data_IF_403483473554
#
_entry.id   IF_403483473554
#
_cell.length_a   1.000
_cell.length_b   1.000
_cell.length_c   1.000
_cell.angle_alpha   90.00
_cell.angle_beta   90.00
_cell.angle_gamma   90.00
#
_symmetry.space_group_name_H-M   'P 1'
#
loop_
_entity.id
_entity.type
_entity.pdbx_description
1 polymer ?
#
# COMPACT_ATOMS: atom_id res chain seq x y z
N UNK A 1 -18.64 6.96 -14.78
CA UNK A 1 -20.05 7.32 -13.77
C UNK A 1 -20.39 5.68 -13.44
N UNK A 2 -20.87 5.87 -11.84
CA UNK A 2 -21.62 5.06 -11.08
C UNK A 2 -23.02 4.72 -11.87
N UNK A 3 -23.42 3.33 -12.20
CA UNK A 3 -24.76 2.96 -11.91
C UNK A 3 -25.14 2.43 -10.94
N UNK A 4 -26.64 2.58 -10.43
CA UNK A 4 -27.06 1.45 -9.78
C UNK A 4 -28.38 0.97 -10.16
N UNK A 5 -28.18 -0.30 -10.32
CA UNK A 5 -29.54 -0.72 -11.18
C UNK A 5 -30.92 -0.63 -10.35
N UNK A 6 -31.11 0.17 -9.56
CA UNK A 6 -32.28 0.22 -8.51
C UNK A 6 -32.58 -0.85 -8.28
N UNK A 7 -33.31 -2.25 -8.87
CA UNK A 7 -34.28 -2.93 -7.70
C UNK A 7 -33.21 -4.09 -8.01
N UNK A 8 -32.18 -4.44 -9.46
CA UNK A 8 -31.61 -5.50 -9.54
C UNK A 8 -30.30 -5.02 -8.61
N UNK A 9 -29.87 -5.97 -8.13
CA UNK A 9 -28.65 -5.69 -6.87
C UNK A 9 -27.12 -5.66 -7.60
N UNK A 10 -27.00 -4.98 -8.31
CA UNK A 10 -25.99 -4.56 -9.02
C UNK A 10 -25.50 -2.92 -8.97
N UNK A 11 -23.99 -2.52 -9.45
CA UNK A 11 -23.73 -1.34 -9.27
C UNK A 11 -22.72 -1.67 -10.99
N UNK A 12 -22.18 -0.76 -11.34
CA UNK A 12 -21.59 -0.65 -12.43
C UNK A 12 -20.92 0.81 -12.62
N UNK A 13 -19.24 0.78 -13.20
CA UNK A 13 -18.57 2.20 -13.11
C UNK A 13 -18.16 1.95 -14.81
N UNK A 14 -18.75 2.95 -15.53
CA UNK A 14 -17.70 3.22 -17.11
C UNK A 14 -17.16 4.45 -17.17
N UNK A 15 -16.01 4.51 -18.16
CA UNK A 15 -15.62 5.65 -18.26
C UNK A 15 -16.45 6.61 -18.69
N UNK A 16 -16.28 7.84 -19.10
CA UNK A 16 -16.67 9.53 -19.51
C UNK A 16 -17.17 8.96 -20.97
N UNK A 17 -16.18 7.78 -21.82
CA UNK A 17 -17.02 7.24 -23.13
C UNK A 17 -17.62 5.85 -22.94
N UNK A 18 -18.38 5.59 -21.77
CA UNK A 18 -19.20 4.61 -22.20
C UNK A 18 -18.91 3.24 -22.05
N UNK A 19 -17.37 3.16 -21.94
CA UNK A 19 -16.96 1.88 -21.87
C UNK A 19 -16.78 1.30 -20.15
N UNK A 20 -17.42 0.02 -20.17
CA UNK A 20 -17.22 -0.68 -18.62
C UNK A 20 -16.13 -1.02 -18.27
N UNK A 21 -15.82 -1.11 -16.47
CA UNK A 21 -15.17 -0.19 -15.72
C UNK A 21 -15.10 -2.04 -14.77
N UNK A 22 -15.96 -1.63 -14.41
CA UNK A 22 -16.44 -2.67 -12.87
C UNK A 22 -18.05 -2.96 -13.51
N UNK A 23 -18.14 -4.08 -12.71
CA UNK A 23 -19.93 -4.80 -12.37
C UNK A 23 -19.99 -5.65 -11.50
N UNK A 24 -20.81 -5.16 -10.37
CA UNK A 24 -20.36 -5.91 -9.04
C UNK A 24 -22.00 -6.31 -8.27
N UNK A 25 -22.24 -7.67 -8.32
CA UNK A 25 -23.93 -7.82 -7.59
C UNK A 25 -23.00 -7.67 -5.92
N UNK A 26 -24.48 -7.00 -5.42
CA UNK A 26 -24.23 -7.15 -3.99
C UNK A 26 -25.61 -8.34 -3.61
N UNK A 27 -25.38 -9.10 -2.08
CA UNK A 27 -26.08 -10.07 -1.76
C UNK A 27 -27.55 -9.96 -1.94
N UNK A 28 -28.15 -9.09 -1.31
CA UNK A 28 -29.57 -8.77 -1.02
C UNK A 28 -29.82 -7.10 -1.27
N UNK A 29 -31.20 -6.72 -1.46
CA UNK A 29 -31.49 -5.27 -1.64
C UNK A 29 -31.53 -4.64 -3.00
N UNK A 30 -31.75 -3.12 -2.73
CA UNK A 30 -32.16 -2.62 -4.15
C UNK A 30 -31.07 -0.75 -3.84
N UNK A 31 -30.42 -0.50 -5.20
CA UNK A 31 -30.06 0.54 -4.57
C UNK A 31 -30.70 2.24 -4.96
N UNK A 32 -31.11 3.28 -4.68
CA UNK A 32 -31.63 3.99 -5.15
C UNK A 32 -30.49 5.32 -5.85
N UNK A 33 -29.68 5.45 -5.50
CA UNK A 33 -28.62 5.99 -5.72
C UNK A 33 -27.03 5.30 -5.54
N UNK A 34 -26.14 5.54 -6.50
CA UNK A 34 -25.02 4.90 -6.86
C UNK A 34 -23.78 5.97 -6.76
N UNK A 35 -22.36 5.75 -5.69
CA UNK A 35 -21.38 6.96 -5.99
C UNK A 35 -19.98 6.39 -5.85
N UNK A 36 -18.86 6.59 -6.43
CA UNK A 36 -17.50 6.81 -5.87
C UNK A 36 -17.12 8.12 -5.04
N UNK A 37 -16.72 7.88 -3.96
CA UNK A 37 -16.68 9.21 -3.08
C UNK A 37 -14.88 8.79 -2.77
N UNK A 38 -13.71 10.17 -2.56
CA UNK A 38 -12.70 9.96 -2.06
C UNK A 38 -12.38 8.96 -1.00
N UNK A 39 -11.54 8.42 -0.83
CA UNK A 39 -11.42 7.26 0.47
C UNK A 39 -9.99 7.54 1.39
N UNK A 40 -9.89 8.07 2.11
CA UNK A 40 -8.89 8.33 3.17
C UNK A 40 -8.34 6.92 3.65
N UNK A 41 -7.62 6.19 4.34
CA UNK A 41 -7.42 4.88 5.01
C UNK A 41 -6.08 5.69 5.72
N UNK A 42 -6.31 5.27 6.98
CA UNK A 42 -4.78 5.29 8.28
C UNK A 42 -5.21 4.28 9.24
N UNK A 43 -4.83 3.18 8.49
CA UNK A 43 -4.70 1.63 9.79
C UNK A 43 -3.76 2.08 10.85
N UNK A 44 -4.21 1.66 12.03
CA UNK A 44 -3.22 2.03 13.27
C UNK A 44 -2.33 0.96 13.28
N UNK A 45 -2.41 -0.19 13.11
CA UNK A 45 -1.49 -1.33 12.78
C UNK A 45 -0.66 -1.23 11.69
N UNK A 46 1.45 -1.75 12.28
CA UNK A 46 2.31 -1.52 11.31
C UNK A 46 1.98 -1.85 10.22
N UNK A 47 2.86 -1.19 8.68
CA UNK A 47 2.82 -2.30 7.59
C UNK A 47 3.20 -3.60 7.82
N UNK A 48 3.06 -4.56 7.04
CA UNK A 48 3.84 -5.54 7.03
C UNK A 48 4.96 -6.19 5.99
N UNK A 49 5.78 -6.57 6.58
CA UNK A 49 7.17 -6.53 5.97
C UNK A 49 8.25 -7.72 6.04
N UNK A 50 8.66 -7.91 5.27
CA UNK A 50 9.87 -9.42 4.99
C UNK A 50 11.07 -9.00 4.17
N UNK A 51 12.16 -9.12 5.17
CA UNK A 51 13.51 -9.12 4.40
C UNK A 51 13.71 -10.55 3.65
N UNK A 52 13.72 -10.72 2.69
CA UNK A 52 14.67 -12.11 1.64
C UNK A 52 15.85 -11.93 1.28
N UNK A 53 16.74 -12.62 2.09
CA UNK A 53 18.50 -12.55 1.56
C UNK A 53 18.62 -13.20 0.55
N UNK A 54 19.73 -12.96 -0.15
CA UNK A 54 20.57 -14.02 -0.97
C UNK A 54 21.89 -13.30 -1.24
N UNK A 55 23.05 -14.15 -1.22
CA UNK A 55 23.93 -14.29 -0.82
C UNK A 55 24.17 -12.73 -0.13
N UNK A 56 24.85 -11.36 -0.30
CA UNK A 56 25.41 -10.34 -0.22
C UNK A 56 23.93 -9.09 -0.38
N UNK A 57 23.15 -9.76 -0.57
CA UNK A 57 22.56 -8.76 -1.22
C UNK A 57 20.59 -9.12 -0.64
N UNK A 58 19.37 -8.56 -0.65
CA UNK A 58 18.28 -8.79 -0.06
C UNK A 58 17.37 -8.12 -0.92
N UNK A 59 16.09 -8.50 -0.67
CA UNK A 59 14.80 -7.59 -1.07
C UNK A 59 13.77 -7.28 0.30
N UNK A 60 13.27 -6.29 0.66
CA UNK A 60 12.25 -6.07 1.31
C UNK A 60 11.12 -6.23 0.79
N UNK A 61 10.15 -6.95 1.02
CA UNK A 61 8.96 -7.04 0.26
C UNK A 61 7.76 -6.45 2.13
N UNK A 62 7.06 -5.05 1.03
CA UNK A 62 6.46 -4.14 1.84
C UNK A 62 5.12 -4.02 1.29
N UNK A 63 3.87 -4.39 2.43
CA UNK A 63 2.60 -3.71 2.30
C UNK A 63 2.32 -3.09 3.16
N UNK A 64 0.89 -2.33 3.12
CA UNK A 64 -0.13 -2.12 4.15
C UNK A 64 -1.00 -1.70 3.99
N UNK A 65 -1.92 -2.75 4.25
CA UNK A 65 -3.55 -3.42 3.84
C UNK A 65 -4.13 -1.96 4.11
N UNK A 66 -5.09 -0.97 3.84
CA UNK A 66 -6.36 -0.11 4.25
C UNK A 66 -5.61 1.42 4.12
N UNK A 67 -4.04 1.22 3.83
CA UNK A 67 -3.42 2.35 3.88
C UNK A 67 -3.43 3.06 2.24
N UNK A 68 -3.91 4.88 2.60
CA UNK A 68 -4.09 5.44 1.31
C UNK A 68 -2.92 6.24 1.31
N UNK A 69 -2.73 6.42 2.22
CA UNK A 69 -1.48 7.88 2.07
C UNK A 69 -0.19 7.47 1.79
N UNK A 70 0.22 6.44 1.75
CA UNK A 70 1.56 5.62 1.36
C UNK A 70 2.58 6.37 0.05
N UNK A 71 2.90 7.45 0.07
CA UNK A 71 3.18 7.84 -1.45
C UNK A 71 4.68 7.13 -1.48
N UNK A 72 5.56 6.71 -0.43
CA UNK A 72 7.11 5.94 -0.82
C UNK A 72 7.50 5.34 0.54
N UNK A 73 8.50 4.42 0.24
CA UNK A 73 8.85 3.47 1.20
C UNK A 73 10.00 3.97 1.71
N UNK A 74 10.64 4.03 2.77
CA UNK A 74 12.63 3.95 3.23
C UNK A 74 12.66 2.92 3.97
N UNK A 75 13.76 2.21 3.51
CA UNK A 75 14.07 0.99 4.09
C UNK A 75 15.95 1.40 4.54
N UNK A 76 15.76 1.92 6.30
CA UNK A 76 16.54 1.71 7.05
C UNK A 76 17.68 0.12 7.45
N UNK A 77 18.86 0.62 7.64
CA UNK A 77 19.53 -0.61 7.98
C UNK A 77 21.28 -0.09 8.33
N UNK A 78 21.42 -1.39 9.40
CA UNK A 78 22.84 -1.00 9.93
C UNK A 78 22.88 -2.16 10.84
N UNK A 79 23.73 -2.03 11.65
CA UNK A 79 24.24 -3.11 12.72
C UNK A 79 23.54 -3.07 14.16
N UNK A 80 22.94 -1.80 14.09
CA UNK A 80 21.93 -1.66 15.18
C UNK A 80 20.97 -0.26 14.94
N UNK A 81 19.87 0.29 15.90
CA UNK A 81 19.36 1.05 15.84
C UNK A 81 20.15 2.70 15.49
N UNK A 82 21.01 2.86 16.31
CA UNK A 82 22.34 3.88 16.45
C UNK A 82 22.85 4.26 15.13
N UNK A 83 22.99 3.06 14.15
CA UNK A 83 23.68 3.09 12.66
C UNK A 83 23.16 3.23 11.88
N UNK A 84 21.82 2.63 11.97
CA UNK A 84 20.78 2.98 11.11
C UNK A 84 20.81 3.87 9.96
N UNK A 85 20.99 3.52 8.65
CA UNK A 85 21.42 4.48 7.67
C UNK A 85 20.39 4.35 6.78
N UNK A 86 19.22 5.35 5.83
CA UNK A 86 18.85 4.87 4.53
C UNK A 86 19.39 4.09 3.90
N UNK A 87 19.23 2.86 3.48
CA UNK A 87 19.81 1.89 2.34
C UNK A 87 19.05 2.23 0.93
N UNK A 88 17.72 2.66 1.10
CA UNK A 88 16.37 2.91 -0.08
C UNK A 88 15.76 3.80 0.24
N UNK A 89 14.89 4.43 -0.89
CA UNK A 89 13.64 4.86 -0.61
C UNK A 89 13.68 5.14 -2.20
N UNK A 90 11.81 4.17 -2.22
CA UNK A 90 11.58 4.02 -3.44
C UNK A 90 10.14 4.15 -3.24
N UNK A 91 9.32 4.74 -4.57
CA UNK A 91 7.69 5.29 -4.87
C UNK A 91 6.94 3.86 -4.57
N UNK A 92 6.33 3.85 -4.04
CA UNK A 92 4.60 2.78 -3.43
C UNK A 92 4.49 2.19 -4.85
N UNK A 93 4.39 0.98 -5.28
CA UNK A 93 4.46 0.09 -5.96
C UNK A 93 2.93 -0.87 -5.93
N UNK A 94 2.16 -1.10 -6.84
CA UNK A 94 0.87 -1.68 -6.63
C UNK A 94 0.27 -1.61 -4.67
N UNK A 95 -0.17 -2.92 -4.66
CA UNK A 95 -0.02 -3.44 -2.98
C UNK A 95 1.08 -4.15 -2.29
N UNK A 96 2.07 -4.93 -2.99
CA UNK A 96 3.70 -4.97 -2.04
C UNK A 96 4.00 -4.30 -3.27
N UNK A 97 5.28 -3.97 -2.80
CA UNK A 97 6.44 -2.98 -3.53
C UNK A 97 7.76 -4.05 -2.60
N UNK A 98 8.58 -4.24 -3.75
CA UNK A 98 9.69 -4.61 -3.80
C UNK A 98 10.96 -3.95 -3.71
N UNK A 99 11.23 -4.27 -2.59
CA UNK A 99 12.62 -2.90 -2.45
C UNK A 99 14.21 -3.92 -2.81
N UNK A 100 14.94 -3.61 -3.37
CA UNK A 100 16.44 -4.12 -3.77
C UNK A 100 17.13 -3.72 -2.40
N UNK A 101 17.58 -4.30 -1.38
CA UNK A 101 18.75 -3.70 -0.43
C UNK A 101 20.44 -4.44 -0.71
N UNK A 102 21.34 -3.65 -0.81
CA UNK A 102 22.39 -3.95 -1.12
C UNK A 102 22.99 -4.70 0.29
N UNK A 103 23.54 -5.35 0.74
CA UNK A 103 24.24 -5.40 2.05
C UNK A 103 23.57 -5.20 3.37
N UNK A 104 22.09 -5.71 3.12
CA UNK A 104 21.18 -5.73 4.37
C UNK A 104 21.66 -5.76 5.83
N UNK A 105 22.30 -5.09 6.74
CA UNK A 105 22.66 -5.55 8.10
C UNK A 105 21.52 -6.13 9.31
N UNK A 106 22.33 -6.21 10.28
CA UNK A 106 21.39 -6.97 11.09
C UNK A 106 20.07 -6.37 11.37
N UNK A 107 19.93 -4.91 11.74
CA UNK A 107 18.91 -4.11 11.77
C UNK A 107 18.47 -3.57 10.54
N UNK A 108 17.09 -3.66 10.20
CA UNK A 108 16.41 -3.21 9.15
C UNK A 108 15.14 -3.01 9.51
N UNK A 109 14.92 -1.39 9.47
CA UNK A 109 13.41 -0.53 9.60
C UNK A 109 12.96 -0.52 8.17
N UNK A 110 11.60 -0.62 7.76
CA UNK A 110 10.85 -0.11 6.92
C UNK A 110 10.11 0.98 7.07
N UNK A 111 10.18 1.99 6.84
CA UNK A 111 8.98 3.25 7.21
C UNK A 111 7.93 3.58 5.48
N UNK A 112 6.75 4.03 6.10
CA UNK A 112 5.73 4.31 5.19
C UNK A 112 5.77 6.00 4.99
N UNK A 113 6.49 6.73 4.14
CA UNK A 113 6.12 7.81 3.88
C UNK A 113 4.98 8.78 3.36
N UNK A 114 4.44 9.76 3.90
CA UNK A 114 3.44 10.53 2.96
C UNK A 114 4.37 11.38 1.87
N UNK A 115 3.39 12.09 1.00
CA UNK A 115 3.94 12.69 -0.10
C UNK A 115 4.88 13.74 0.42
N UNK A 116 5.00 14.40 1.66
CA UNK A 116 5.83 15.14 1.94
C UNK A 116 7.34 14.98 2.79
N UNK A 117 6.97 13.40 2.66
CA UNK A 117 8.26 12.46 3.48
C UNK A 117 8.10 12.78 5.05
N UNK A 118 6.68 12.72 5.65
CA UNK A 118 6.50 12.70 6.97
C UNK A 118 6.72 10.97 7.42
N UNK A 119 7.05 10.17 7.90
CA UNK A 119 6.46 8.90 8.46
C UNK A 119 5.15 9.08 9.22
N UNK A 120 4.80 7.76 8.03
CA UNK A 120 3.48 7.77 9.03
C UNK A 120 3.22 6.16 9.89
N UNK A 121 4.24 5.07 9.37
CA UNK A 121 4.28 4.09 10.64
C UNK A 121 5.70 3.87 9.86
N UNK A 122 6.18 2.50 11.05
CA UNK A 122 7.37 1.76 10.64
C UNK A 122 7.02 0.59 11.03
N UNK A 123 7.90 -0.55 10.78
CA UNK A 123 7.87 -1.50 11.28
C UNK A 123 9.32 -2.35 10.89
N UNK A 124 10.44 -2.74 11.95
CA UNK A 124 11.27 -3.23 11.92
C UNK A 124 11.33 -4.75 12.02
N UNK A 125 11.97 -5.29 11.24
CA UNK A 125 12.46 -6.80 10.89
C UNK A 125 13.20 -7.38 11.50
N UNK A 126 12.92 -8.23 12.63
CA UNK A 126 13.56 -9.25 13.00
C UNK A 126 13.66 -10.69 12.69
#
# INVERSE_FOLDING_TARGET
>A
MVVGWGQVPYYSEYTGAGRLLSDATFTAGSSYRAFVAPWTGTPTAPPDAVLRRSGSAGTVYVSWNGATQVASWRVLTGNGVSDAAPAATVPRAGFETAIPVKHPGSYVEVQALDAGGTVLHSVVLG
#
